data_IF_697452145997
#
_entry.id   IF_697452145997
#
_cell.length_a   1.000
_cell.length_b   1.000
_cell.length_c   1.000
_cell.angle_alpha   90.00
_cell.angle_beta   90.00
_cell.angle_gamma   90.00
#
_symmetry.space_group_name_H-M   'P 1'
#
loop_
_entity.id
_entity.type
_entity.pdbx_description
1 polymer ?
#
# COMPACT_ATOMS: atom_id res chain seq x y z
N UNK A 1 -27.37 72.30 0.31
CA UNK A 1 -26.33 72.63 0.52
C UNK A 1 -25.48 71.52 1.74
N UNK A 2 -24.42 71.43 1.06
CA UNK A 2 -23.07 70.35 1.58
C UNK A 2 -22.55 71.71 2.96
N UNK A 3 -22.77 70.92 4.37
CA UNK A 3 -21.56 71.47 5.58
C UNK A 3 -20.50 70.80 5.05
N UNK A 4 -19.42 71.25 5.21
CA UNK A 4 -18.07 70.76 4.98
C UNK A 4 -17.53 71.63 6.46
N UNK A 5 -16.38 70.23 6.64
CA UNK A 5 -15.71 70.82 8.25
C UNK A 5 -14.37 69.97 7.42
N UNK A 6 -13.45 71.42 7.07
CA UNK A 6 -12.52 71.01 6.00
C UNK A 6 -11.07 71.56 7.24
N UNK A 7 -9.93 70.94 6.76
CA UNK A 7 -8.56 71.52 7.88
C UNK A 7 -7.80 72.03 6.24
N UNK A 8 -7.96 73.42 6.10
CA UNK A 8 -7.58 73.93 4.94
C UNK A 8 -6.01 74.26 5.09
N UNK A 9 -5.17 73.80 6.22
CA UNK A 9 -3.69 74.07 6.48
C UNK A 9 -2.83 72.60 6.72
N UNK A 10 -1.46 72.57 7.06
CA UNK A 10 -0.97 71.73 7.35
C UNK A 10 -1.10 71.02 8.87
N UNK A 11 -2.07 70.21 8.71
CA UNK A 11 -2.50 70.03 10.23
C UNK A 11 -3.49 68.34 10.64
N UNK A 12 -3.94 67.99 11.16
CA UNK A 12 -5.16 67.78 11.61
C UNK A 12 -6.20 67.86 12.19
N UNK A 13 -6.84 67.29 11.51
CA UNK A 13 -8.93 67.56 12.06
C UNK A 13 -8.76 66.55 13.34
N UNK A 14 -8.73 67.46 14.61
CA UNK A 14 -8.93 66.28 15.64
C UNK A 14 -10.47 66.51 15.97
N UNK A 15 -10.81 65.18 16.50
CA UNK A 15 -12.52 65.37 16.64
C UNK A 15 -12.04 64.72 18.49
N UNK A 16 -12.68 65.27 18.92
CA UNK A 16 -12.40 64.90 20.97
C UNK A 16 -13.57 65.00 21.34
N UNK A 17 -13.66 63.56 22.23
CA UNK A 17 -15.22 63.60 23.43
C UNK A 17 -14.52 62.51 24.55
N UNK A 18 -15.00 63.30 25.47
CA UNK A 18 -14.89 62.49 26.89
C UNK A 18 -15.99 61.13 26.68
N UNK A 19 -16.87 61.14 25.82
CA UNK A 19 -17.70 59.89 26.23
C UNK A 19 -18.01 58.99 24.75
N UNK A 20 -18.50 59.28 23.67
CA UNK A 20 -18.50 58.98 22.51
C UNK A 20 -18.21 59.47 21.53
N UNK A 21 -17.72 59.22 19.86
CA UNK A 21 -17.78 60.01 18.57
C UNK A 21 -18.76 59.39 17.75
N UNK A 22 -19.79 59.93 17.43
CA UNK A 22 -20.91 59.45 16.74
C UNK A 22 -21.23 59.97 15.18
N UNK A 23 -20.85 59.35 14.23
CA UNK A 23 -22.01 59.86 13.36
C UNK A 23 -22.84 59.18 12.77
N UNK A 24 -23.96 59.37 12.53
CA UNK A 24 -25.48 59.87 12.50
C UNK A 24 -25.95 60.01 11.04
N UNK A 25 -27.40 59.69 10.80
CA UNK A 25 -27.93 60.23 9.42
C UNK A 25 -28.66 60.95 10.53
N UNK A 26 -29.21 62.31 9.85
CA UNK A 26 -30.03 63.36 10.49
C UNK A 26 -31.29 62.75 11.07
N UNK A 27 -31.84 62.26 9.54
CA UNK A 27 -32.77 61.51 9.69
C UNK A 27 -33.09 60.58 9.63
N UNK A 28 -34.28 59.37 11.31
CA UNK A 28 -34.09 58.20 11.65
C UNK A 28 -33.43 58.15 12.69
N UNK A 29 -32.18 58.92 12.79
CA UNK A 29 -31.07 59.00 13.78
C UNK A 29 -29.89 57.47 13.92
N UNK A 30 -30.02 56.75 12.57
CA UNK A 30 -29.78 55.73 12.39
C UNK A 30 -27.66 56.26 12.81
N UNK A 31 -26.81 54.62 13.27
CA UNK A 31 -25.85 55.18 13.55
C UNK A 31 -25.20 54.42 12.13
N UNK A 32 -23.85 55.08 12.20
CA UNK A 32 -23.12 55.27 10.93
C UNK A 32 -21.80 54.54 11.46
N UNK A 33 -21.01 55.03 12.84
CA UNK A 33 -19.81 55.23 13.18
C UNK A 33 -20.08 55.39 14.98
N UNK A 34 -19.28 54.67 15.90
CA UNK A 34 -19.95 55.13 17.11
C UNK A 34 -18.07 54.50 17.65
N UNK A 35 -17.16 55.28 18.27
CA UNK A 35 -15.91 54.86 18.88
C UNK A 35 -15.91 55.46 20.00
N UNK A 36 -15.86 54.48 21.02
CA UNK A 36 -15.77 54.82 22.44
C UNK A 36 -14.56 54.72 23.37
N UNK A 37 -14.21 55.62 24.28
CA UNK A 37 -13.28 55.60 24.96
C UNK A 37 -13.06 53.85 25.43
N UNK A 38 -11.85 53.73 25.42
CA UNK A 38 -11.35 52.51 26.24
C UNK A 38 -12.49 51.37 25.40
N UNK A 39 -13.01 51.63 24.61
CA UNK A 39 -14.24 50.25 24.05
C UNK A 39 -13.73 50.35 22.48
N UNK A 40 -15.51 50.17 21.67
CA UNK A 40 -14.81 49.56 20.30
C UNK A 40 -15.07 50.98 19.54
N UNK A 41 -14.01 50.69 18.39
CA UNK A 41 -14.97 50.97 16.75
C UNK A 41 -15.42 50.66 16.23
N UNK A 42 -17.01 50.83 16.06
CA UNK A 42 -17.54 50.27 15.78
C UNK A 42 -18.40 50.92 14.11
N UNK A 43 -18.27 50.24 13.23
CA UNK A 43 -19.20 50.53 11.81
C UNK A 43 -20.51 49.93 11.93
N UNK A 44 -21.49 50.35 11.36
CA UNK A 44 -22.63 49.99 11.09
C UNK A 44 -23.52 50.29 9.17
N UNK A 45 -24.36 49.81 9.34
CA UNK A 45 -25.03 49.61 7.92
C UNK A 45 -26.44 49.09 8.26
N UNK A 46 -27.27 50.10 8.32
CA UNK A 46 -28.85 49.88 8.42
C UNK A 46 -29.51 49.93 10.14
N UNK A 47 -27.99 50.61 10.69
CA UNK A 47 -28.04 50.27 12.58
C UNK A 47 -27.95 48.50 12.53
N UNK A 48 -27.30 48.12 11.93
CA UNK A 48 -26.75 46.61 11.87
C UNK A 48 -25.26 46.94 12.45
N UNK A 49 -24.90 46.53 13.31
CA UNK A 49 -23.26 46.24 13.40
C UNK A 49 -22.75 45.34 12.94
N UNK A 50 -21.67 45.93 11.58
CA UNK A 50 -20.81 45.08 10.25
C UNK A 50 -19.42 44.91 10.42
N UNK A 51 -18.59 45.99 11.46
CA UNK A 51 -17.16 45.67 11.95
C UNK A 51 -17.31 46.32 13.14
N UNK A 52 -16.42 45.45 14.16
CA UNK A 52 -15.85 45.88 15.54
C UNK A 52 -14.53 45.75 15.57
N UNK A 53 -13.62 46.75 16.59
CA UNK A 53 -12.59 46.27 16.98
C UNK A 53 -12.75 45.83 18.60
N UNK A 54 -11.78 44.95 19.11
CA UNK A 54 -11.97 44.11 20.33
C UNK A 54 -10.56 44.20 20.82
N UNK A 55 -10.83 44.16 22.06
CA UNK A 55 -9.09 44.10 22.80
C UNK A 55 -8.79 42.61 22.38
N UNK A 56 -9.15 41.53 21.29
CA UNK A 56 -8.20 40.39 20.45
C UNK A 56 -8.11 40.80 18.96
N UNK A 57 -8.87 41.56 18.59
CA UNK A 57 -8.82 42.45 16.90
C UNK A 57 -9.92 42.78 16.57
N UNK A 58 -10.53 42.00 15.86
CA UNK A 58 -11.30 42.83 15.00
C UNK A 58 -12.45 41.58 14.67
N UNK A 59 -13.63 42.27 15.11
CA UNK A 59 -15.24 41.05 14.41
C UNK A 59 -15.79 41.69 13.28
N UNK A 60 -15.85 41.16 12.15
CA UNK A 60 -16.82 41.23 11.16
C UNK A 60 -18.25 40.38 11.18
N UNK A 61 -19.67 40.96 10.81
CA UNK A 61 -20.64 39.92 10.82
C UNK A 61 -21.06 40.58 9.63
N UNK A 62 -21.09 39.31 8.47
CA UNK A 62 -21.20 39.08 7.42
C UNK A 62 -19.50 38.44 6.55
N UNK A 63 -19.88 39.10 5.38
CA UNK A 63 -18.34 38.25 4.57
C UNK A 63 -17.45 39.49 4.38
N UNK A 64 -16.46 39.42 4.50
CA UNK A 64 -15.11 40.09 4.14
C UNK A 64 -14.77 39.65 2.65
N UNK A 65 -14.79 40.77 1.12
CA UNK A 65 -14.64 40.36 0.05
C UNK A 65 -12.99 40.82 -0.11
N UNK A 66 -12.19 40.56 -0.64
CA UNK A 66 -10.89 40.74 -0.76
C UNK A 66 -10.48 40.77 -2.15
N UNK A 67 -10.11 41.74 -2.94
CA UNK A 67 -9.93 41.94 -4.22
C UNK A 67 -8.49 41.68 -4.53
N UNK A 68 -7.72 41.15 -3.29
CA UNK A 68 -6.01 41.48 -3.81
C UNK A 68 -5.72 39.66 -2.57
N UNK A 69 -4.64 40.06 -2.57
CA UNK A 69 -3.76 39.18 -1.61
C UNK A 69 -4.37 39.03 0.07
N UNK A 70 -4.65 38.18 0.58
CA UNK A 70 -4.72 37.96 1.84
C UNK A 70 -3.83 37.51 2.37
N UNK A 71 -3.15 37.87 3.49
CA UNK A 71 -1.89 37.29 4.32
C UNK A 71 -2.41 36.77 5.94
N UNK A 72 -2.24 35.91 6.26
CA UNK A 72 -2.70 35.26 7.86
C UNK A 72 -1.28 34.57 8.36
N UNK A 73 -0.60 35.30 9.06
CA UNK A 73 0.46 35.15 9.58
C UNK A 73 0.20 34.27 11.24
N UNK A 74 -1.11 34.04 11.56
CA UNK A 74 -1.22 33.11 12.31
C UNK A 74 -2.55 31.77 11.77
N UNK A 75 -3.00 30.72 12.58
CA UNK A 75 -3.66 29.76 12.30
C UNK A 75 -5.13 30.56 11.64
N UNK A 76 -5.85 30.07 10.71
CA UNK A 76 -7.08 30.26 10.37
C UNK A 76 -7.71 29.11 10.84
N UNK A 77 -8.81 29.85 11.67
CA UNK A 77 -9.83 28.75 12.37
C UNK A 77 -11.34 28.39 11.30
N UNK A 78 -11.58 27.61 10.97
CA UNK A 78 -12.56 27.35 10.43
C UNK A 78 -13.68 26.28 11.71
N UNK A 79 -14.87 26.40 11.65
CA UNK A 79 -16.07 25.32 12.88
C UNK A 79 -16.06 24.22 11.65
N UNK A 80 -17.11 23.15 12.56
CA UNK A 80 -17.08 22.15 12.55
C UNK A 80 -18.09 22.17 10.90
N UNK A 81 -18.53 22.01 9.67
CA UNK A 81 -18.87 21.58 8.37
C UNK A 81 -18.81 23.18 7.57
N UNK A 82 -17.84 23.76 8.86
CA UNK A 82 -17.50 24.78 7.48
C UNK A 82 -16.60 24.49 6.30
N UNK A 83 -16.51 25.25 5.27
CA UNK A 83 -15.43 24.66 3.69
C UNK A 83 -14.26 25.84 3.87
N UNK A 84 -13.54 25.35 3.26
CA UNK A 84 -12.65 26.06 2.37
C UNK A 84 -13.05 25.10 0.84
N UNK A 85 -13.37 26.71 0.24
CA UNK A 85 -13.97 26.03 -1.14
C UNK A 85 -12.66 26.96 -2.04
N UNK A 86 -12.74 26.10 -3.08
CA UNK A 86 -11.83 26.63 -4.24
C UNK A 86 -12.61 27.07 -5.98
N UNK A 87 -12.45 27.41 -6.59
CA UNK A 87 -13.60 27.34 -7.70
C UNK A 87 -14.89 28.03 -7.77
N UNK A 88 -15.29 28.83 -8.99
CA UNK A 88 -16.11 29.28 -8.93
C UNK A 88 -17.31 28.77 -9.34
N UNK A 89 -17.25 27.17 -9.28
CA UNK A 89 -18.12 25.97 -9.37
C UNK A 89 -18.03 25.14 -8.12
N UNK A 90 -17.50 25.56 -6.74
CA UNK A 90 -17.19 25.06 -5.86
C UNK A 90 -16.28 23.67 -6.27
N UNK A 91 -15.68 23.82 -7.01
CA UNK A 91 -14.63 22.60 -7.14
C UNK A 91 -13.81 21.64 -6.48
N UNK A 92 -13.02 22.31 -5.30
CA UNK A 92 -12.86 21.69 -4.48
C UNK A 92 -12.88 22.29 -3.07
N UNK A 93 -12.77 21.17 -1.96
CA UNK A 93 -13.13 21.39 -1.17
C UNK A 93 -12.85 20.80 0.15
N UNK A 94 -12.28 21.44 1.18
CA UNK A 94 -11.50 20.84 2.56
C UNK A 94 -12.23 21.50 3.68
N UNK A 95 -12.65 20.58 4.37
CA UNK A 95 -13.75 20.62 5.51
C UNK A 95 -13.90 19.40 6.46
N UNK A 96 -14.32 19.58 7.93
CA UNK A 96 -15.07 18.41 8.62
C UNK A 96 -16.15 18.24 8.96
N UNK A 97 -16.33 17.35 8.67
CA UNK A 97 -17.97 16.77 8.66
C UNK A 97 -18.28 16.33 10.27
N UNK A 98 -19.29 16.91 10.78
CA UNK A 98 -19.28 16.75 12.49
C UNK A 98 -20.33 15.35 12.37
N UNK A 99 -21.00 14.94 11.41
CA UNK A 99 -22.37 14.03 11.40
C UNK A 99 -21.90 12.65 11.30
N UNK A 100 -20.28 12.94 10.87
CA UNK A 100 -19.51 11.17 10.24
C UNK A 100 -18.15 11.11 11.27
N UNK A 101 -17.85 12.23 11.55
CA UNK A 101 -16.32 12.57 12.32
C UNK A 101 -15.21 12.53 11.15
N UNK A 102 -15.57 12.98 10.05
CA UNK A 102 -14.39 13.16 9.08
C UNK A 102 -13.91 14.12 8.38
N UNK A 103 -12.35 14.26 8.10
CA UNK A 103 -12.09 15.21 7.70
C UNK A 103 -12.44 15.03 6.38
N UNK A 104 -12.24 16.01 5.37
CA UNK A 104 -12.52 15.54 3.81
C UNK A 104 -11.84 16.70 2.93
N UNK A 105 -11.19 15.86 1.89
CA UNK A 105 -10.60 16.96 0.70
C UNK A 105 -10.91 16.17 -0.59
N UNK A 106 -12.39 16.99 -0.97
CA UNK A 106 -13.38 16.35 -2.17
C UNK A 106 -13.36 17.64 -3.17
N UNK A 107 -13.00 16.98 -4.52
CA UNK A 107 -13.00 17.32 -5.55
C UNK A 107 -14.56 17.13 -6.03
N UNK A 108 -15.27 18.08 -6.92
CA UNK A 108 -16.14 17.96 -6.74
C UNK A 108 -16.85 18.62 -9.07
N UNK A 109 -15.55 19.26 -8.98
CA UNK A 109 -15.54 19.44 -10.20
C UNK A 109 -15.54 17.96 -11.47
N UNK A 110 -15.23 18.42 -13.01
CA UNK A 110 -14.99 17.67 -13.77
C UNK A 110 -13.71 17.08 -14.09
N UNK A 111 -12.81 17.90 -13.13
CA UNK A 111 -11.15 17.73 -13.33
C UNK A 111 -11.11 16.44 -12.31
N UNK A 112 -9.55 16.21 -11.91
CA UNK A 112 -8.48 15.21 -11.46
C UNK A 112 -8.02 16.00 -10.11
N UNK A 113 -8.56 15.28 -8.84
CA UNK A 113 -7.33 15.83 -7.58
C UNK A 113 -5.90 15.16 -8.18
N UNK A 114 -5.11 16.64 -8.07
CA UNK A 114 -3.95 15.80 -8.36
C UNK A 114 -2.89 16.43 -7.65
N UNK A 115 -2.15 15.56 -6.52
CA UNK A 115 -1.24 15.34 -5.34
C UNK A 115 0.20 15.10 -5.98
N UNK A 116 1.07 16.24 -6.23
CA UNK A 116 2.33 16.56 -6.78
C UNK A 116 2.94 16.82 -5.94
N UNK A 117 3.98 15.64 -5.52
CA UNK A 117 4.78 15.33 -4.44
C UNK A 117 6.13 14.57 -4.97
N UNK A 118 7.32 15.05 -4.57
CA UNK A 118 8.54 13.90 -4.86
C UNK A 118 8.28 12.79 -3.68
N UNK A 119 7.58 13.20 -2.73
CA UNK A 119 7.23 11.33 -1.85
C UNK A 119 5.95 11.77 -1.50
N UNK A 120 4.59 11.04 -1.79
CA UNK A 120 3.40 11.45 -0.85
C UNK A 120 3.45 9.64 -0.32
N UNK A 121 3.49 10.31 1.61
CA UNK A 121 3.08 9.50 2.69
C UNK A 121 1.49 9.26 3.09
N UNK A 122 1.29 8.17 3.21
CA UNK A 122 0.14 8.28 4.25
C UNK A 122 0.41 7.60 5.37
N UNK A 123 0.06 7.97 6.07
CA UNK A 123 0.32 7.29 7.87
C UNK A 123 -0.30 7.39 8.76
N UNK A 124 -0.30 6.87 10.04
CA UNK A 124 -1.21 6.62 10.90
C UNK A 124 -1.64 8.07 11.64
N UNK A 125 -2.71 8.12 12.46
CA UNK A 125 -2.61 9.26 13.21
C UNK A 125 -1.73 10.19 14.20
N UNK A 126 -0.48 9.23 14.47
CA UNK A 126 0.12 9.63 15.60
C UNK A 126 1.60 9.79 14.78
N UNK A 127 1.43 9.50 13.24
CA UNK A 127 2.74 10.21 12.27
C UNK A 127 4.09 9.02 12.34
N UNK A 128 3.74 8.01 13.16
CA UNK A 128 5.44 6.98 13.83
C UNK A 128 4.68 5.77 12.59
N UNK A 129 3.99 5.43 12.07
CA UNK A 129 3.10 4.18 10.92
C UNK A 129 3.25 4.82 9.33
N UNK A 130 4.27 4.03 9.02
CA UNK A 130 3.74 4.61 7.43
C UNK A 130 3.39 3.27 6.79
N UNK A 131 1.98 4.33 6.36
CA UNK A 131 1.13 3.14 5.18
C UNK A 131 1.21 2.82 4.15
N UNK A 132 1.54 3.79 3.37
CA UNK A 132 1.70 3.92 1.92
C UNK A 132 2.38 5.05 1.26
N UNK A 133 3.18 4.50 0.46
CA UNK A 133 4.30 5.79 0.17
C UNK A 133 4.15 5.38 -1.76
N UNK A 134 4.39 6.66 -2.23
CA UNK A 134 4.44 6.78 -3.65
C UNK A 134 5.51 7.77 -3.74
N UNK A 135 6.55 7.03 -5.04
CA UNK A 135 7.63 8.04 -5.12
C UNK A 135 7.87 7.88 -6.56
N UNK A 136 8.03 8.93 -7.42
CA UNK A 136 8.13 9.29 -8.29
C UNK A 136 9.68 8.51 -9.23
N UNK A 137 9.71 7.78 -10.36
CA UNK A 137 11.11 6.88 -10.62
C UNK A 137 11.71 5.74 -9.59
N UNK A 138 10.63 5.18 -8.64
CA UNK A 138 11.20 4.47 -7.39
C UNK A 138 9.91 3.14 -7.39
N UNK A 139 9.70 3.04 -6.18
CA UNK A 139 8.53 1.99 -5.80
C UNK A 139 6.91 3.07 -5.58
N UNK A 140 5.83 2.75 -5.74
CA UNK A 140 4.84 2.57 -4.63
C UNK A 140 4.73 1.22 -3.81
N UNK A 141 4.81 1.40 -2.53
CA UNK A 141 4.68 0.58 -1.53
C UNK A 141 3.84 0.90 -0.38
N UNK A 142 3.37 -0.73 -0.12
CA UNK A 142 1.87 -0.70 0.85
C UNK A 142 2.73 -1.61 2.03
N UNK A 143 2.57 -1.23 3.07
CA UNK A 143 2.84 -1.36 4.59
C UNK A 143 2.01 -1.77 5.57
N UNK A 144 2.56 -2.86 6.44
CA UNK A 144 1.55 -3.28 7.42
C UNK A 144 2.43 -3.54 8.58
N UNK A 145 2.54 -2.33 9.63
CA UNK A 145 3.02 -2.49 11.29
C UNK A 145 4.29 -2.27 10.85
N UNK A 146 4.58 -1.17 9.59
CA UNK A 146 5.83 -0.47 8.84
C UNK A 146 6.66 -1.80 8.15
N UNK A 147 6.21 -2.92 7.78
CA UNK A 147 6.62 -3.80 7.44
C UNK A 147 6.05 -3.70 5.84
N UNK A 148 6.97 -3.92 4.93
CA UNK A 148 6.59 -3.45 3.99
C UNK A 148 6.20 -5.38 3.02
N UNK A 149 4.70 -5.08 2.37
CA UNK A 149 3.91 -6.19 1.91
C UNK A 149 4.14 -6.53 0.56
N UNK A 150 3.48 -5.27 -0.15
CA UNK A 150 3.45 -4.73 -1.16
C UNK A 150 4.41 -4.20 -2.15
N UNK A 151 5.38 -3.47 -3.26
CA UNK A 151 6.08 -3.25 -3.50
C UNK A 151 5.66 -3.20 -5.52
N UNK A 152 6.12 -1.80 -6.12
CA UNK A 152 5.86 -2.10 -7.61
C UNK A 152 7.89 -1.65 -8.12
N UNK A 153 8.28 -2.56 -8.71
CA UNK A 153 9.38 -2.54 -9.28
C UNK A 153 9.76 -2.03 -10.42
N UNK A 154 10.68 -2.11 -11.44
CA UNK A 154 11.12 -1.95 -12.60
C UNK A 154 10.71 -3.70 -13.27
N UNK A 155 10.75 -4.48 -12.18
CA UNK A 155 10.20 -5.90 -13.37
C UNK A 155 8.70 -6.20 -13.05
N UNK A 156 8.03 -5.63 -12.53
CA UNK A 156 6.72 -5.52 -11.69
C UNK A 156 6.28 -5.17 -10.50
N UNK A 157 6.16 -6.41 -9.37
CA UNK A 157 5.58 -6.16 -8.67
C UNK A 157 5.93 -7.27 -7.53
N UNK A 158 6.49 -7.24 -6.22
CA UNK A 158 6.92 -8.26 -5.46
C UNK A 158 5.82 -7.99 -4.16
N UNK A 159 5.46 -9.13 -3.70
CA UNK A 159 4.54 -9.21 -2.68
C UNK A 159 5.13 -10.31 -1.31
N UNK A 160 5.64 -9.77 0.07
CA UNK A 160 6.46 -10.28 1.19
C UNK A 160 5.42 -10.95 1.94
N UNK A 161 5.08 -12.46 1.72
CA UNK A 161 4.04 -12.88 2.41
C UNK A 161 2.86 -13.33 1.36
N UNK A 162 2.05 -14.12 1.70
CA UNK A 162 0.98 -15.04 1.29
C UNK A 162 0.08 -14.02 0.15
N UNK A 163 -0.16 -14.58 -1.56
CA UNK A 163 -1.28 -14.19 -1.86
C UNK A 163 -2.47 -15.14 -1.66
N UNK A 164 -3.46 -14.31 -1.90
CA UNK A 164 -4.76 -15.25 -1.57
C UNK A 164 -5.78 -14.73 -2.49
N UNK A 165 -5.72 -15.65 -3.45
CA UNK A 165 -7.11 -15.19 -4.47
C UNK A 165 -8.21 -16.34 -4.02
N UNK A 166 -9.07 -15.24 -4.16
CA UNK A 166 -10.61 -16.47 -3.96
C UNK A 166 -11.17 -16.58 -5.31
N UNK A 167 -10.67 -16.29 -6.56
CA UNK A 167 -11.26 -16.59 -7.80
C UNK A 167 -10.35 -17.22 -8.86
N UNK A 168 -9.79 -17.02 -10.22
CA UNK A 168 -9.32 -17.76 -11.30
C UNK A 168 -8.29 -16.71 -11.37
N UNK A 169 -6.84 -16.76 -10.97
CA UNK A 169 -5.74 -16.84 -11.45
C UNK A 169 -5.59 -17.33 -12.67
N UNK A 170 -5.02 -15.78 -13.79
CA UNK A 170 -4.44 -16.39 -15.15
C UNK A 170 -2.85 -15.96 -15.61
N UNK A 171 -2.04 -16.91 -16.02
CA UNK A 171 -0.88 -16.05 -16.13
C UNK A 171 -0.51 -16.71 -17.41
N UNK A 172 -0.41 -15.46 -18.21
CA UNK A 172 0.38 -15.39 -19.47
C UNK A 172 1.75 -16.06 -19.93
N UNK A 173 2.34 -16.27 -18.75
CA UNK A 173 3.37 -16.48 -19.58
C UNK A 173 3.67 -17.74 -18.40
N UNK A 174 5.21 -18.37 -18.50
CA UNK A 174 5.51 -19.26 -17.23
C UNK A 174 5.42 -19.22 -15.93
N UNK A 175 5.28 -19.97 -15.03
CA UNK A 175 4.91 -19.69 -14.08
C UNK A 175 6.54 -20.30 -13.34
N UNK A 176 7.37 -19.54 -12.72
CA UNK A 176 8.57 -20.04 -12.12
C UNK A 176 8.27 -20.64 -10.23
N UNK A 177 8.14 -21.91 -10.50
CA UNK A 177 8.03 -22.09 -8.73
C UNK A 177 9.34 -22.71 -7.81
N UNK A 178 10.02 -22.02 -7.20
CA UNK A 178 11.07 -22.73 -6.83
C UNK A 178 11.08 -23.18 -5.45
N UNK A 179 9.62 -23.90 -4.86
CA UNK A 179 9.54 -24.65 -4.24
C UNK A 179 8.54 -25.98 -4.44
N UNK A 180 7.63 -26.24 -3.92
CA UNK A 180 6.60 -27.46 -3.88
C UNK A 180 5.45 -26.48 -4.53
N UNK A 181 4.24 -27.23 -4.83
CA UNK A 181 3.06 -26.64 -5.53
C UNK A 181 2.07 -28.03 -5.08
N UNK A 182 1.07 -27.52 -3.70
CA UNK A 182 0.47 -28.29 -2.57
C UNK A 182 -1.35 -27.67 -3.34
N UNK A 183 -1.69 -29.17 -3.30
CA UNK A 183 -3.04 -29.10 -4.00
C UNK A 183 -3.68 -29.69 -2.96
N UNK A 184 -4.99 -28.58 -2.36
CA UNK A 184 -6.00 -28.98 -1.48
C UNK A 184 -5.20 -29.97 0.04
N UNK A 185 -4.15 -29.66 0.61
CA UNK A 185 -3.44 -30.36 1.62
C UNK A 185 -3.38 -31.81 1.47
N UNK A 186 -3.73 -32.37 0.05
CA UNK A 186 -3.93 -34.16 -0.38
C UNK A 186 -2.82 -34.57 -1.15
N UNK A 187 -2.24 -33.22 -2.22
CA UNK A 187 -1.47 -33.48 -3.05
C UNK A 187 0.08 -32.75 -3.72
N UNK A 188 1.06 -33.08 -3.44
CA UNK A 188 2.24 -32.00 -3.35
C UNK A 188 3.14 -32.52 -4.95
N UNK A 189 3.30 -31.48 -5.40
CA UNK A 189 4.11 -31.63 -6.81
C UNK A 189 5.31 -30.62 -6.70
N UNK A 190 6.75 -31.28 -6.70
CA UNK A 190 8.08 -30.76 -7.13
C UNK A 190 9.08 -31.05 -7.51
N UNK A 191 10.01 -30.72 -7.92
CA UNK A 191 11.19 -31.03 -8.23
C UNK A 191 12.31 -31.31 -7.79
N UNK A 192 13.63 -32.06 -7.82
CA UNK A 192 14.50 -31.99 -6.98
C UNK A 192 15.91 -32.37 -8.41
N UNK A 193 17.52 -32.12 -7.95
CA UNK A 193 18.34 -32.49 -8.65
C UNK A 193 19.38 -33.50 -7.30
N UNK A 194 20.34 -34.20 -7.85
CA UNK A 194 21.32 -34.54 -7.78
C UNK A 194 22.28 -35.07 -8.73
N UNK A 195 23.48 -35.03 -7.94
CA UNK A 195 24.74 -34.96 -8.96
C UNK A 195 25.28 -36.14 -7.66
N UNK A 196 25.81 -37.62 -8.34
CA UNK A 196 26.22 -38.79 -7.83
C UNK A 196 27.31 -39.64 -8.81
N UNK A 197 28.48 -39.80 -8.14
CA UNK A 197 29.88 -40.86 -8.89
C UNK A 197 29.96 -41.89 -8.32
N UNK A 198 28.64 -42.73 -7.85
CA UNK A 198 28.53 -43.74 -6.70
C UNK A 198 28.09 -45.25 -7.53
N UNK A 199 29.04 -46.23 -7.25
CA UNK A 199 27.86 -47.17 -7.74
C UNK A 199 27.37 -48.02 -6.82
N UNK A 200 27.14 -47.33 -5.90
CA UNK A 200 26.27 -48.22 -4.66
C UNK A 200 25.27 -47.21 -3.95
N UNK A 201 24.52 -47.73 -3.89
CA UNK A 201 22.62 -46.79 -4.24
C UNK A 201 22.94 -45.88 -2.88
N UNK A 202 22.60 -44.65 -2.97
CA UNK A 202 22.52 -43.29 -2.61
C UNK A 202 21.61 -42.45 -2.72
N UNK A 203 21.26 -41.57 -1.60
CA UNK A 203 19.75 -41.14 -2.18
C UNK A 203 19.89 -39.73 -3.12
N UNK A 204 19.33 -39.58 -3.96
CA UNK A 204 19.11 -38.37 -5.09
C UNK A 204 17.73 -38.03 -4.55
N UNK A 205 16.87 -38.36 -3.93
CA UNK A 205 15.86 -37.27 -3.40
C UNK A 205 15.43 -37.68 -1.85
N UNK A 206 15.61 -36.91 -0.86
CA UNK A 206 14.93 -37.07 0.31
C UNK A 206 14.28 -36.15 0.56
N UNK A 207 13.47 -36.02 2.27
CA UNK A 207 12.44 -35.04 2.57
C UNK A 207 10.95 -35.27 2.32
N UNK A 208 10.93 -36.03 1.65
CA UNK A 208 9.40 -36.40 2.06
C UNK A 208 9.52 -37.23 3.06
N UNK A 209 8.30 -36.58 3.92
CA UNK A 209 8.73 -37.07 6.00
C UNK A 209 7.47 -38.71 5.37
N UNK A 210 7.64 -39.59 6.12
CA UNK A 210 6.85 -41.03 5.89
C UNK A 210 5.56 -40.66 6.87
N UNK A 211 5.42 -39.81 7.86
CA UNK A 211 4.24 -39.62 8.32
C UNK A 211 3.36 -38.31 7.68
N UNK A 212 3.75 -37.89 6.85
CA UNK A 212 2.55 -37.13 5.80
C UNK A 212 2.74 -37.27 5.01
N UNK A 213 3.65 -38.43 4.23
CA UNK A 213 3.26 -38.98 2.70
C UNK A 213 3.20 -40.25 2.53
N UNK A 214 2.48 -40.57 1.73
CA UNK A 214 1.96 -42.46 1.85
C UNK A 214 2.53 -42.88 0.50
N UNK A 215 2.68 -42.37 -1.04
CA UNK A 215 2.37 -43.00 -2.04
C UNK A 215 3.00 -41.43 -2.73
N UNK A 216 4.28 -42.13 -3.90
CA UNK A 216 5.47 -40.83 -4.83
C UNK A 216 5.26 -41.48 -6.06
N UNK A 217 4.90 -40.89 -7.27
CA UNK A 217 5.54 -41.09 -8.25
C UNK A 217 6.34 -39.95 -8.90
N UNK A 218 7.34 -41.01 -9.55
CA UNK A 218 8.50 -39.77 -9.06
C UNK A 218 8.30 -40.16 -11.47
N UNK A 219 9.24 -38.81 -11.69
CA UNK A 219 9.70 -39.11 -12.84
C UNK A 219 11.02 -38.62 -13.16
N UNK A 220 12.05 -39.56 -13.31
CA UNK A 220 13.70 -39.42 -13.66
C UNK A 220 14.38 -38.87 -14.51
N UNK A 221 14.82 -37.76 -15.39
CA UNK A 221 16.09 -38.14 -16.47
C UNK A 221 17.61 -38.30 -15.42
N UNK A 222 18.16 -39.50 -15.52
CA UNK A 222 19.81 -39.44 -15.38
C UNK A 222 20.24 -39.08 -16.62
N UNK A 223 21.47 -38.57 -16.47
CA UNK A 223 22.64 -38.12 -17.97
C UNK A 223 23.70 -38.04 -17.38
N UNK A 224 24.55 -39.32 -17.65
CA UNK A 224 25.69 -39.21 -17.82
C UNK A 224 26.67 -39.07 -19.19
N UNK A 225 27.19 -38.06 -19.22
CA UNK A 225 28.01 -37.78 -20.50
C UNK A 225 26.88 -37.36 -22.01
N UNK A 226 26.75 -38.64 -22.47
CA UNK A 226 26.37 -37.90 -23.46
C UNK A 226 25.21 -39.34 -23.74
N UNK A 227 24.97 -40.36 -22.77
CA UNK A 227 23.94 -40.85 -21.90
C UNK A 227 22.77 -40.34 -21.92
N UNK A 228 21.77 -40.61 -22.15
CA UNK A 228 20.38 -40.70 -21.03
C UNK A 228 19.62 -41.75 -20.60
N UNK A 229 18.89 -41.75 -19.52
CA UNK A 229 18.03 -42.53 -19.07
C UNK A 229 16.87 -41.72 -18.10
N UNK A 230 15.92 -42.29 -19.07
CA UNK A 230 14.70 -41.42 -18.47
C UNK A 230 13.88 -42.88 -17.91
N UNK A 231 13.08 -42.71 -16.73
CA UNK A 231 12.54 -43.87 -15.72
C UNK A 231 11.32 -43.36 -15.01
N UNK A 232 10.38 -43.85 -14.38
CA UNK A 232 9.37 -43.54 -13.54
C UNK A 232 9.29 -44.78 -12.47
N UNK A 233 9.55 -44.28 -11.28
CA UNK A 233 9.34 -45.11 -10.38
C UNK A 233 7.82 -44.59 -9.59
N UNK A 234 7.26 -45.60 -9.17
CA UNK A 234 6.04 -45.47 -8.24
C UNK A 234 6.07 -45.86 -6.53
N UNK A 235 5.98 -45.33 -5.72
CA UNK A 235 6.91 -45.72 -4.41
C UNK A 235 5.61 -45.79 -3.12
N UNK A 236 4.93 -46.99 -2.56
CA UNK A 236 4.22 -46.94 -0.92
C UNK A 236 5.02 -47.65 -0.47
N UNK A 237 4.97 -47.02 0.98
CA UNK A 237 5.23 -47.17 2.21
C UNK A 237 4.46 -47.74 3.14
N UNK A 238 5.12 -48.76 3.94
CA UNK A 238 4.09 -48.86 5.53
C UNK A 238 3.95 -48.11 6.65
N UNK A 239 5.48 -47.28 6.49
CA UNK A 239 6.09 -46.24 7.70
C UNK A 239 7.54 -46.67 8.06
N UNK A 240 7.86 -47.83 7.71
CA UNK A 240 8.88 -48.68 7.82
C UNK A 240 9.97 -49.06 6.81
N UNK A 241 9.27 -49.86 5.53
CA UNK A 241 9.46 -50.20 4.59
C UNK A 241 8.71 -49.78 3.17
N UNK A 242 9.76 -49.23 2.00
CA UNK A 242 9.25 -48.55 0.82
C UNK A 242 9.18 -50.23 -0.43
N UNK A 243 7.78 -50.04 -0.68
CA UNK A 243 7.68 -50.99 -1.89
C UNK A 243 7.62 -49.71 -3.15
N UNK A 244 8.57 -50.38 -4.29
CA UNK A 244 8.38 -49.68 -5.35
C UNK A 244 8.49 -50.61 -6.70
N UNK A 245 7.60 -49.72 -7.73
CA UNK A 245 8.02 -50.43 -9.25
C UNK A 245 8.90 -49.25 -10.30
N UNK A 246 9.72 -49.57 -11.18
CA UNK A 246 9.95 -48.90 -12.25
C UNK A 246 9.47 -49.30 -13.11
N UNK A 247 8.84 -48.75 -14.20
CA UNK A 247 8.37 -48.21 -15.40
C UNK A 247 8.70 -47.39 -16.10
N UNK A 248 8.58 -47.51 -17.89
CA UNK A 248 8.61 -46.88 -18.39
C UNK A 248 10.07 -46.35 -19.17
N UNK A 249 11.06 -47.52 -18.59
CA UNK A 249 12.51 -46.93 -18.63
C UNK A 249 12.65 -46.96 -20.13
N UNK A 250 13.71 -45.76 -20.55
CA UNK A 250 14.01 -45.68 -21.83
C UNK A 250 15.55 -44.89 -21.73
N UNK A 251 16.42 -45.45 -22.22
CA UNK A 251 17.64 -44.71 -23.04
C UNK A 251 18.45 -45.01 -24.46
N UNK A 252 19.37 -43.91 -24.21
CA UNK A 252 19.93 -44.23 -25.65
C UNK A 252 20.75 -45.27 -26.14
N UNK A 253 21.89 -45.31 -24.99
CA UNK A 253 22.63 -46.59 -25.45
C UNK A 253 22.46 -47.91 -24.41
N UNK A 254 23.35 -47.44 -23.13
CA UNK A 254 23.04 -48.11 -22.31
C UNK A 254 22.25 -47.92 -20.69
N UNK A 255 21.30 -48.46 -20.07
CA UNK A 255 20.77 -47.96 -18.40
C UNK A 255 22.19 -47.32 -18.02
N UNK A 256 22.00 -45.92 -17.25
CA UNK A 256 23.38 -45.51 -16.81
C UNK A 256 23.15 -45.64 -14.93
N UNK A 257 21.47 -45.80 -14.33
CA UNK A 257 21.47 -45.97 -13.18
C UNK A 257 20.20 -47.13 -13.13
N UNK A 258 20.37 -47.87 -12.13
CA UNK A 258 19.14 -48.57 -11.29
C UNK A 258 18.63 -47.67 -10.20
N UNK A 259 17.42 -47.83 -10.03
CA UNK A 259 16.56 -47.12 -8.81
C UNK A 259 16.07 -48.51 -7.64
N UNK A 260 16.18 -47.33 -6.46
CA UNK A 260 14.92 -48.15 -5.51
C UNK A 260 14.65 -47.11 -4.25
N UNK A 261 13.99 -47.24 -3.43
CA UNK A 261 13.60 -46.62 -2.35
C UNK A 261 13.36 -47.48 -1.45
N UNK A 262 13.47 -46.43 0.02
CA UNK A 262 13.78 -46.86 1.06
C UNK A 262 13.15 -45.59 2.10
N UNK A 263 12.60 -46.67 3.52
CA UNK A 263 12.46 -45.43 4.61
C UNK A 263 13.88 -45.23 5.38
N UNK A 264 13.90 -44.20 5.79
CA UNK A 264 15.17 -43.86 6.63
C UNK A 264 15.43 -42.37 7.61
N UNK A 265 14.70 -42.56 8.63
CA UNK A 265 15.06 -41.44 9.36
C UNK A 265 13.83 -40.94 9.82
N UNK A 266 12.31 -41.78 9.34
CA UNK A 266 11.52 -41.03 9.09
C UNK A 266 11.31 -40.34 7.55
N UNK A 267 11.89 -40.51 7.06
CA UNK A 267 11.71 -40.09 5.31
C UNK A 267 11.65 -40.84 4.57
N UNK A 268 10.57 -40.38 3.53
CA UNK A 268 10.38 -41.67 2.30
C UNK A 268 11.69 -41.28 1.56
N UNK A 269 12.64 -42.06 1.05
CA UNK A 269 13.96 -41.62 0.07
C UNK A 269 13.70 -42.40 -1.67
N UNK A 270 14.16 -41.60 -2.60
CA UNK A 270 14.66 -42.20 -3.54
C UNK A 270 15.95 -42.55 -3.60
N UNK A 271 16.72 -43.99 -3.62
CA UNK A 271 17.99 -44.27 -4.33
C UNK A 271 18.39 -44.65 -5.48
N UNK A 272 19.44 -44.05 -5.90
CA UNK A 272 20.20 -44.75 -7.21
C UNK A 272 21.67 -45.18 -7.21
N UNK A 273 21.75 -46.01 -7.90
CA UNK A 273 22.87 -46.63 -7.77
C UNK A 273 23.67 -46.45 -9.48
N UNK A 274 24.90 -45.99 -9.85
CA UNK A 274 25.66 -45.90 -11.36
C UNK A 274 25.73 -47.04 -11.31
N UNK A 275 26.05 -47.29 -13.26
CA UNK A 275 26.15 -48.41 -13.44
C UNK A 275 27.96 -47.59 -14.00
N UNK A 276 28.44 -46.93 -13.63
CA UNK A 276 29.33 -46.37 -13.97
C UNK A 276 29.84 -45.81 -12.87
N UNK A 277 31.08 -44.89 -12.63
CA UNK A 277 31.87 -44.34 -11.57
C UNK A 277 32.24 -42.64 -12.10
N UNK A 278 31.38 -42.25 -13.54
CA UNK A 278 31.26 -41.38 -13.69
C UNK A 278 30.64 -40.68 -13.04
N UNK A 279 30.26 -38.93 -13.54
CA UNK A 279 28.96 -38.30 -12.88
C UNK A 279 27.95 -38.41 -14.07
N UNK A 280 26.72 -38.75 -12.99
CA UNK A 280 25.63 -38.92 -13.54
C UNK A 280 24.46 -37.99 -12.89
N UNK A 281 24.19 -37.08 -13.20
CA UNK A 281 23.15 -35.99 -13.07
C UNK A 281 21.83 -36.30 -13.11
N UNK A 282 20.83 -36.27 -11.90
CA UNK A 282 19.84 -36.89 -11.95
C UNK A 282 18.92 -35.26 -12.06
N UNK A 283 17.70 -35.19 -12.85
CA UNK A 283 16.48 -34.06 -12.35
C UNK A 283 15.34 -35.41 -12.28
N UNK A 284 14.88 -34.77 -11.44
CA UNK A 284 13.88 -35.19 -10.84
C UNK A 284 12.25 -34.59 -10.68
N UNK A 285 11.43 -35.16 -10.95
CA UNK A 285 9.74 -34.64 -10.38
C UNK A 285 8.76 -35.17 -10.27
N UNK A 286 8.29 -35.00 -9.20
CA UNK A 286 7.42 -36.20 -8.20
C UNK A 286 6.47 -35.85 -8.04
N UNK A 287 5.39 -36.56 -7.70
CA UNK A 287 3.76 -36.30 -7.39
C UNK A 287 3.79 -37.31 -6.15
N UNK A 288 3.63 -36.10 -4.63
CA UNK A 288 3.76 -37.48 -3.90
C UNK A 288 2.33 -36.94 -2.72
N UNK A 289 1.26 -38.03 -2.68
CA UNK A 289 0.17 -38.10 -1.69
C UNK A 289 0.19 -38.30 -0.39
N UNK A 290 -0.66 -37.34 0.20
CA UNK A 290 -0.38 -37.22 1.82
C UNK A 290 -1.53 -38.72 2.56
N UNK A 291 -0.90 -38.86 3.69
CA UNK A 291 -1.85 -40.39 4.68
C UNK A 291 -3.23 -39.56 4.69
#
# INVERSE_FOLDING_TARGET
LNSIIDDVNVGSLVLRSDSSILLRTRTGNENQLIATPNGSVSLYYDNSKKFETTGYGVTVSGGVYVSGISTFQGNVYLGDDDELIFGDGNDLKIYHNSSNNNSIIQETGSGNLNINADNLQIRNSAGNEVIAVFRPDDSVSLNYDNSKKFETTGYGVTVSGGVYVSGISTFQDNIEVTGNIEFDNITTTGAATATLTTLTETPIHTGLSASTYRSVEYTIQATEGTNFHSAKVLVVHDGTTAYHSEYGTIYNNTPVATFNADVSGGNLRLLAAGESSNSTVYKIHFIATKV
#
